data_IF_130267777926
#
_entry.id   IF_130267777926
#
_cell.length_a   1.000
_cell.length_b   1.000
_cell.length_c   1.000
_cell.angle_alpha   90.00
_cell.angle_beta   90.00
_cell.angle_gamma   90.00
#
_symmetry.space_group_name_H-M   'P 1'
#
loop_
_entity.id
_entity.type
_entity.pdbx_description
1 polymer ?
#
# COMPACT_ATOMS: atom_id res chain seq x y z
N UNK A 1 33.39 -28.62 -13.30
CA UNK A 1 32.70 -26.91 -13.74
C UNK A 1 33.72 -25.96 -12.98
N UNK A 2 33.64 -25.24 -13.11
CA UNK A 2 35.16 -24.25 -12.33
C UNK A 2 34.08 -23.46 -10.95
N UNK A 3 34.77 -24.10 -9.89
CA UNK A 3 34.02 -24.03 -8.81
C UNK A 3 33.91 -22.41 -8.54
N UNK A 4 34.91 -21.72 -9.09
CA UNK A 4 34.73 -19.82 -9.08
C UNK A 4 33.25 -19.62 -9.98
N UNK A 5 32.98 -20.01 -11.29
CA UNK A 5 32.11 -20.04 -11.89
C UNK A 5 30.88 -20.01 -11.09
N UNK A 6 30.77 -21.34 -10.03
CA UNK A 6 29.39 -22.11 -9.78
C UNK A 6 29.19 -20.46 -8.33
N UNK A 7 30.10 -20.39 -7.65
CA UNK A 7 30.09 -19.56 -6.59
C UNK A 7 29.59 -18.18 -7.08
N UNK A 8 30.30 -17.56 -8.19
CA UNK A 8 29.90 -16.73 -9.16
C UNK A 8 28.52 -16.32 -9.45
N UNK A 9 27.99 -17.65 -9.78
CA UNK A 9 26.22 -17.93 -9.97
C UNK A 9 25.64 -17.83 -9.27
N UNK A 10 25.75 -18.65 -7.75
CA UNK A 10 24.80 -18.64 -6.90
C UNK A 10 24.83 -17.55 -5.78
N UNK A 11 26.06 -16.87 -5.52
CA UNK A 11 25.74 -15.34 -4.72
C UNK A 11 24.97 -14.56 -5.42
N UNK A 12 24.32 -14.22 -6.73
CA UNK A 12 23.14 -13.31 -6.29
C UNK A 12 21.86 -13.95 -6.49
N UNK A 13 21.81 -15.33 -6.88
CA UNK A 13 20.55 -16.29 -6.46
C UNK A 13 20.05 -16.13 -4.93
N UNK A 14 21.31 -16.28 -4.18
CA UNK A 14 21.09 -16.26 -1.84
C UNK A 14 20.38 -14.78 -2.23
N UNK A 15 21.22 -13.74 -2.71
CA UNK A 15 21.08 -12.04 -1.77
C UNK A 15 19.27 -12.08 -2.62
N UNK A 16 18.90 -13.10 -3.86
CA UNK A 16 17.48 -12.26 -4.50
C UNK A 16 16.61 -13.11 -3.62
N UNK A 17 17.00 -14.00 -3.08
CA UNK A 17 15.80 -15.32 -2.11
C UNK A 17 15.87 -14.88 -0.93
N UNK A 18 17.16 -14.04 -0.49
CA UNK A 18 16.54 -13.41 1.24
C UNK A 18 15.76 -11.89 0.75
N UNK A 19 15.63 -11.23 0.03
CA UNK A 19 15.05 -10.28 -0.40
C UNK A 19 13.63 -11.07 -0.58
N UNK A 20 13.36 -11.74 -1.23
CA UNK A 20 11.96 -12.64 -1.36
C UNK A 20 11.33 -12.98 -0.51
N UNK A 21 12.35 -14.01 0.64
CA UNK A 21 11.80 -13.92 1.86
C UNK A 21 11.52 -12.89 2.56
N UNK A 22 12.31 -12.16 2.65
CA UNK A 22 11.48 -10.48 3.86
C UNK A 22 10.84 -9.91 3.17
N UNK A 23 10.48 -9.98 2.01
CA UNK A 23 9.20 -9.54 1.39
C UNK A 23 7.67 -10.41 1.59
N UNK A 24 7.92 -11.55 1.40
CA UNK A 24 7.13 -13.09 1.83
C UNK A 24 6.62 -12.76 3.65
N UNK A 25 7.24 -12.32 4.26
CA UNK A 25 7.20 -12.88 5.95
C UNK A 25 7.04 -11.13 6.25
N UNK A 26 7.80 -10.51 6.09
CA UNK A 26 7.57 -9.19 6.38
C UNK A 26 6.04 -8.13 6.22
N UNK A 27 5.28 -8.41 4.83
CA UNK A 27 4.53 -7.83 4.20
C UNK A 27 3.67 -8.28 3.71
N UNK A 28 2.19 -8.54 4.89
CA UNK A 28 1.10 -9.64 4.20
C UNK A 28 0.47 -8.79 3.16
N UNK A 29 -0.62 -9.35 2.27
CA UNK A 29 -1.37 -9.12 1.33
C UNK A 29 -2.41 -8.23 2.31
N UNK A 30 -2.84 -8.84 3.59
CA UNK A 30 -3.92 -7.95 4.69
C UNK A 30 -3.30 -6.26 4.41
N UNK A 31 -2.52 -6.69 5.62
CA UNK A 31 -1.64 -5.10 5.53
C UNK A 31 -1.31 -4.36 4.23
N UNK A 32 -1.10 -4.80 3.14
CA UNK A 32 -0.89 -3.81 2.36
C UNK A 32 -2.37 -3.49 1.77
N UNK A 33 -3.67 -3.60 1.73
CA UNK A 33 -4.67 -3.47 1.43
C UNK A 33 -5.72 -2.55 2.74
N UNK A 34 -5.26 -2.40 3.84
CA UNK A 34 -5.39 -1.75 5.10
C UNK A 34 -4.56 -0.21 5.41
N UNK A 35 -3.25 -0.88 4.65
CA UNK A 35 -2.36 0.43 5.30
C UNK A 35 -2.44 2.09 4.83
N UNK A 36 -3.71 2.11 3.64
CA UNK A 36 -3.61 3.27 2.84
C UNK A 36 -4.49 4.05 4.24
N UNK A 37 -5.48 3.50 4.45
CA UNK A 37 -6.70 3.70 5.21
C UNK A 37 -6.14 4.22 6.87
N UNK A 38 -5.51 3.14 7.51
CA UNK A 38 -4.59 3.27 8.40
C UNK A 38 -3.45 4.58 9.04
N UNK A 39 -2.87 4.76 7.59
CA UNK A 39 -2.11 5.73 7.71
C UNK A 39 -2.86 6.97 7.45
N UNK A 40 -4.29 6.92 6.78
CA UNK A 40 -5.05 8.33 7.21
C UNK A 40 -5.78 8.30 8.50
N UNK A 41 -6.27 7.59 8.86
CA UNK A 41 -6.81 7.16 10.17
C UNK A 41 -5.56 7.98 11.27
N UNK A 42 -5.01 7.53 10.78
CA UNK A 42 -3.77 8.40 11.71
C UNK A 42 -3.66 9.21 11.65
N UNK A 43 -3.28 9.92 10.27
CA UNK A 43 -3.35 11.48 10.11
C UNK A 43 -4.09 12.40 10.71
N UNK A 44 -5.89 11.69 10.24
CA UNK A 44 -6.74 12.51 11.15
C UNK A 44 -7.17 12.45 12.62
N UNK A 45 -5.70 11.57 13.16
CA UNK A 45 -6.61 11.73 14.61
C UNK A 45 -5.54 12.64 15.59
N UNK A 46 -4.24 12.42 14.70
CA UNK A 46 -3.01 13.41 15.19
C UNK A 46 -3.36 15.23 14.51
N UNK A 47 -4.14 15.20 13.37
CA UNK A 47 -4.85 16.80 13.31
C UNK A 47 -5.61 17.04 14.22
N UNK A 48 -6.30 16.38 15.22
CA UNK A 48 -7.12 16.89 16.04
C UNK A 48 -6.08 17.43 17.09
N UNK A 49 -4.98 17.37 17.17
CA UNK A 49 -4.32 17.36 18.65
C UNK A 49 -3.09 18.58 17.85
N UNK A 50 -3.05 17.96 16.86
CA UNK A 50 -1.45 18.87 16.35
C UNK A 50 -1.44 19.90 15.34
N UNK A 51 -0.48 20.68 14.63
CA UNK A 51 -0.56 20.99 13.32
C UNK A 51 0.06 20.17 12.40
N UNK A 52 -0.79 20.73 11.27
CA UNK A 52 0.30 19.99 9.63
C UNK A 52 1.24 19.47 9.47
N UNK A 53 1.99 20.25 10.30
CA UNK A 53 3.46 19.33 9.74
C UNK A 53 4.09 18.38 11.18
N UNK A 54 3.10 18.51 12.18
CA UNK A 54 3.78 17.50 13.80
C UNK A 54 2.95 16.49 12.68
N UNK A 55 1.71 16.53 12.92
CA UNK A 55 0.48 15.60 12.06
C UNK A 55 1.40 15.01 10.55
N UNK A 56 1.63 15.27 9.69
CA UNK A 56 2.45 14.56 8.85
C UNK A 56 3.60 14.05 9.24
N UNK A 57 4.53 14.59 10.16
CA UNK A 57 5.75 13.59 10.81
C UNK A 57 5.69 12.70 11.37
N UNK A 58 4.09 12.62 12.26
CA UNK A 58 3.67 11.34 12.74
C UNK A 58 3.24 10.12 12.20
N UNK A 59 2.59 10.53 11.15
CA UNK A 59 1.90 9.90 10.42
C UNK A 59 3.01 9.22 9.39
N UNK A 60 4.49 10.23 9.11
CA UNK A 60 4.97 9.09 8.60
C UNK A 60 5.88 8.38 8.95
N UNK A 61 6.38 8.73 10.37
CA UNK A 61 6.91 7.63 11.36
C UNK A 61 6.04 6.51 11.57
N UNK A 62 4.74 6.65 11.81
CA UNK A 62 4.12 5.56 11.94
C UNK A 62 4.04 4.71 10.17
N UNK A 63 3.95 5.39 9.02
CA UNK A 63 4.62 4.71 8.45
C UNK A 63 5.71 3.82 8.00
N UNK A 64 6.46 4.24 8.58
CA UNK A 64 7.98 4.16 8.64
C UNK A 64 8.21 2.76 9.37
N UNK A 65 7.26 2.84 10.67
CA UNK A 65 7.50 2.22 11.25
C UNK A 65 6.74 0.39 10.91
N UNK A 66 5.70 1.10 10.18
CA UNK A 66 4.84 -0.69 10.33
C UNK A 66 5.15 -1.09 8.73
N UNK A 67 5.24 -0.46 7.46
CA UNK A 67 5.67 -0.94 6.26
C UNK A 67 6.98 -0.38 5.55
N UNK A 68 7.28 0.82 5.85
CA UNK A 68 8.02 1.24 4.75
C UNK A 68 9.76 1.03 5.33
N UNK A 69 9.76 0.99 5.92
CA UNK A 69 10.99 0.20 6.76
C UNK A 69 10.99 -1.08 6.00
N UNK A 70 10.20 -1.85 6.15
CA UNK A 70 10.24 -3.12 5.56
C UNK A 70 10.51 -3.33 4.08
N UNK A 71 9.55 -2.49 3.61
CA UNK A 71 10.16 -2.48 1.45
C UNK A 71 11.05 -1.61 1.24
N UNK A 72 11.66 -0.65 2.49
CA UNK A 72 12.95 0.07 2.13
C UNK A 72 14.39 -1.64 1.92
N UNK A 73 14.26 -2.35 3.37
CA UNK A 73 14.74 -3.63 3.42
C UNK A 73 15.27 -4.28 2.22
N UNK A 74 14.12 -4.43 1.90
CA UNK A 74 13.31 -5.73 0.35
C UNK A 74 14.24 -4.90 -0.51
N UNK A 75 13.56 -3.45 -0.89
CA UNK A 75 14.61 -3.19 -2.00
C UNK A 75 15.89 -2.72 -2.22
N UNK A 76 16.59 -2.25 -1.06
CA UNK A 76 18.10 -2.79 -0.42
C UNK A 76 18.41 -3.91 -0.97
N UNK A 77 17.91 -4.98 -0.51
CA UNK A 77 18.40 -6.32 -1.04
C UNK A 77 18.51 -6.67 -2.14
N UNK A 78 17.72 -5.81 -3.16
CA UNK A 78 17.18 -6.33 -4.34
C UNK A 78 18.13 -5.60 -5.28
N UNK A 79 18.18 -4.58 -4.53
CA UNK A 79 19.49 -3.59 -5.50
C UNK A 79 21.06 -3.97 -5.26
N UNK A 80 20.96 -4.70 -4.07
CA UNK A 80 22.75 -5.53 -3.75
C UNK A 80 22.81 -6.80 -4.30
N UNK A 81 21.41 -7.28 -4.88
CA UNK A 81 21.64 -8.62 -5.62
C UNK A 81 21.62 -8.38 -7.32
N UNK A 82 20.90 -7.09 -8.02
CA UNK A 82 21.93 -6.62 -9.33
C UNK A 82 22.65 -6.01 -9.14
N UNK A 83 23.54 -5.67 -7.60
CA UNK A 83 24.79 -5.66 -7.37
C UNK A 83 25.74 -6.48 -7.74
N UNK A 84 25.58 -7.38 -6.99
CA UNK A 84 26.51 -8.94 -6.97
C UNK A 84 26.55 -9.64 -8.26
N UNK A 85 25.23 -9.84 -9.04
CA UNK A 85 24.82 -9.93 -10.54
C UNK A 85 25.68 -9.32 -11.55
N UNK A 86 25.62 -8.12 -11.22
CA UNK A 86 26.23 -6.91 -12.02
C UNK A 86 28.25 -7.37 -12.07
N UNK A 87 28.67 -7.26 -10.46
CA UNK A 87 30.10 -7.50 -10.29
C UNK A 87 30.62 -8.57 -11.03
N UNK A 88 29.71 -9.53 -11.21
CA UNK A 88 29.86 -11.11 -11.36
C UNK A 88 29.37 -11.60 -13.04
N UNK A 89 28.85 -10.63 -13.73
CA UNK A 89 28.66 -11.11 -15.06
C UNK A 89 29.02 -11.64 -15.96
N UNK A 90 30.15 -11.24 -15.98
CA UNK A 90 31.49 -12.06 -16.85
C UNK A 90 31.68 -13.88 -16.34
N UNK A 91 31.02 -13.75 -15.23
CA UNK A 91 31.42 -15.71 -14.94
C UNK A 91 30.10 -15.71 -14.37
N UNK A 92 28.94 -15.27 -14.30
CA UNK A 92 27.58 -16.25 -14.19
C UNK A 92 27.20 -16.33 -15.63
N UNK A 93 27.25 -18.30 -15.37
CA UNK A 93 26.38 -19.18 -15.94
C UNK A 93 24.70 -18.73 -16.16
N UNK A 94 24.15 -17.92 -17.43
CA UNK A 94 22.63 -17.52 -17.32
C UNK A 94 21.85 -19.13 -17.60
N UNK A 95 22.46 -19.95 -17.79
CA UNK A 95 21.38 -21.20 -17.73
C UNK A 95 21.55 -21.70 -16.44
N UNK A 96 22.56 -21.64 -15.59
CA UNK A 96 22.59 -22.16 -14.17
C UNK A 96 21.31 -21.52 -13.37
N UNK A 97 22.06 -20.15 -13.78
CA UNK A 97 21.50 -19.00 -12.97
C UNK A 97 19.72 -19.39 -13.19
N UNK A 98 19.62 -19.11 -14.42
CA UNK A 98 17.81 -19.84 -14.30
C UNK A 98 17.09 -20.89 -14.07
N UNK A 99 18.16 -21.44 -14.11
CA UNK A 99 17.28 -22.68 -13.23
C UNK A 99 17.66 -22.94 -11.72
N UNK A 100 18.57 -22.18 -11.27
CA UNK A 100 18.46 -22.23 -9.96
C UNK A 100 17.20 -21.17 -9.37
N UNK A 101 17.14 -19.84 -10.04
CA UNK A 101 16.19 -19.33 -9.74
C UNK A 101 14.78 -19.60 -10.05
N UNK A 102 14.44 -20.75 -10.85
CA UNK A 102 13.47 -21.96 -11.23
C UNK A 102 13.05 -22.32 -10.04
N UNK A 103 14.03 -23.02 -9.80
CA UNK A 103 14.13 -24.03 -8.23
C UNK A 103 13.75 -23.42 -7.29
N UNK A 104 14.13 -22.03 -6.83
CA UNK A 104 14.12 -21.73 -5.70
C UNK A 104 12.78 -21.49 -5.65
N UNK A 105 12.38 -20.54 -6.72
CA UNK A 105 10.88 -20.12 -7.03
C UNK A 105 9.91 -21.20 -7.05
N UNK A 106 9.96 -22.49 -7.26
CA UNK A 106 9.71 -23.35 -7.16
C UNK A 106 9.33 -23.91 -5.76
N UNK A 107 10.24 -24.15 -4.88
CA UNK A 107 10.60 -24.48 -3.56
C UNK A 107 9.51 -23.25 -2.78
N UNK A 108 9.70 -22.06 -2.96
CA UNK A 108 8.69 -20.88 -2.30
C UNK A 108 7.38 -21.03 -2.57
N UNK A 109 7.24 -21.35 -3.55
CA UNK A 109 5.92 -21.39 -4.05
C UNK A 109 5.27 -22.53 -3.27
N UNK A 110 5.71 -23.94 -3.22
CA UNK A 110 5.27 -25.47 -2.54
C UNK A 110 5.52 -24.34 -1.14
N UNK A 111 6.55 -23.97 -0.37
CA UNK A 111 6.44 -23.58 0.92
C UNK A 111 6.05 -23.06 1.29
N UNK A 112 5.67 -21.99 0.54
CA UNK A 112 4.56 -20.64 0.77
C UNK A 112 3.45 -20.69 0.73
N UNK A 113 2.44 -21.93 0.57
CA UNK A 113 1.49 -22.25 0.24
C UNK A 113 0.27 -21.81 -0.77
N UNK A 114 1.39 -22.03 -1.68
CA UNK A 114 0.90 -21.51 -3.25
C UNK A 114 0.53 -20.32 -3.47
N UNK A 115 0.94 -19.36 -2.57
CA UNK A 115 0.96 -18.13 -2.92
C UNK A 115 2.30 -17.68 -4.09
N UNK A 116 0.62 -17.79 -5.60
CA UNK A 116 0.26 -16.96 -6.42
C UNK A 116 1.87 -15.48 -6.68
N UNK A 117 1.51 -14.78 -5.63
CA UNK A 117 2.50 -13.53 -5.52
C UNK A 117 4.39 -13.78 -5.42
N UNK A 118 4.35 -14.56 -5.27
CA UNK A 118 5.72 -14.99 -5.13
C UNK A 118 6.34 -15.27 -6.30
N UNK A 119 5.63 -16.07 -7.29
CA UNK A 119 5.82 -16.40 -8.82
C UNK A 119 6.31 -15.24 -9.74
N UNK A 120 5.49 -14.03 -9.02
CA UNK A 120 5.09 -12.76 -9.41
C UNK A 120 7.04 -12.19 -9.14
N UNK A 121 6.88 -11.90 -8.24
CA UNK A 121 8.72 -11.91 -7.62
C UNK A 121 9.62 -12.23 -8.20
N UNK A 122 9.25 -13.27 -8.18
CA UNK A 122 10.69 -14.35 -9.04
C UNK A 122 10.72 -13.85 -10.50
N UNK A 123 9.93 -13.80 -11.01
CA UNK A 123 9.32 -13.50 -12.82
C UNK A 123 10.02 -12.51 -13.04
N UNK A 124 9.35 -11.44 -12.26
CA UNK A 124 10.53 -9.84 -12.27
C UNK A 124 11.81 -9.47 -11.86
N UNK A 125 12.22 -10.41 -11.06
CA UNK A 125 13.67 -10.22 -10.75
C UNK A 125 14.54 -11.44 -12.20
N UNK A 126 13.55 -12.25 -12.53
CA UNK A 126 14.40 -13.08 -13.95
C UNK A 126 14.19 -12.40 -15.54
N UNK A 127 13.25 -12.11 -15.02
CA UNK A 127 13.22 -10.64 -16.35
C UNK A 127 13.78 -9.86 -16.27
N UNK A 128 14.13 -8.74 -15.24
CA UNK A 128 14.81 -8.00 -15.17
C UNK A 128 16.41 -8.44 -15.32
N UNK A 129 17.04 -9.25 -14.75
CA UNK A 129 17.99 -10.26 -15.05
C UNK A 129 18.65 -10.34 -16.58
N UNK A 130 17.31 -11.14 -16.68
CA UNK A 130 17.69 -11.21 -18.39
C UNK A 130 17.26 -9.92 -19.49
N UNK A 131 16.90 -9.20 -19.11
CA UNK A 131 17.19 -8.07 -19.42
C UNK A 131 18.43 -6.96 -19.75
N UNK A 132 19.01 -6.83 -18.49
CA UNK A 132 20.19 -6.37 -18.35
C UNK A 132 21.36 -7.11 -18.88
N UNK A 133 21.54 -8.65 -19.04
CA UNK A 133 21.94 -9.50 -19.37
C UNK A 133 22.22 -9.21 -21.05
N UNK A 134 21.15 -8.53 -21.76
CA UNK A 134 20.86 -8.51 -23.16
C UNK A 134 21.55 -6.40 -23.33
N UNK A 135 21.46 -5.71 -22.31
CA UNK A 135 21.19 -4.76 -22.87
C UNK A 135 22.30 -3.57 -22.26
N UNK A 136 23.64 -4.40 -21.05
CA UNK A 136 24.32 -3.95 -20.65
C UNK A 136 25.92 -3.86 -21.19
N UNK A 137 26.10 -2.25 -20.95
CA UNK A 137 27.58 -2.26 -21.62
C UNK A 137 27.93 -1.47 -20.88
N UNK A 138 29.31 -2.64 -20.14
CA UNK A 138 30.35 -2.29 -19.13
C UNK A 138 31.24 -0.96 -18.86
N UNK A 139 31.05 -0.52 -20.42
CA UNK A 139 32.33 0.51 -20.91
C UNK A 139 32.39 1.80 -20.16
N UNK A 140 31.31 2.33 -19.27
CA UNK A 140 31.16 3.34 -18.76
C UNK A 140 30.62 3.19 -16.97
N UNK A 141 31.76 3.35 -16.72
CA UNK A 141 31.88 3.87 -15.39
C UNK A 141 31.29 4.92 -14.66
N UNK A 142 30.54 5.64 -15.47
CA UNK A 142 29.75 6.87 -14.93
C UNK A 142 28.41 6.22 -13.84
N UNK A 143 28.00 7.08 -12.88
CA UNK A 143 26.82 7.36 -12.04
C UNK A 143 25.82 6.70 -12.93
N UNK A 144 25.52 7.86 -13.75
CA UNK A 144 24.21 7.72 -14.64
C UNK A 144 23.95 6.51 -15.25
N UNK A 145 25.24 5.45 -15.63
CA UNK A 145 24.94 4.09 -16.14
C UNK A 145 24.77 3.11 -15.05
N UNK A 146 25.11 3.37 -14.19
CA UNK A 146 24.61 2.68 -12.71
C UNK A 146 23.14 3.00 -12.23
N UNK A 147 22.96 4.06 -12.26
CA UNK A 147 21.68 4.48 -12.04
C UNK A 147 20.64 4.04 -12.71
N UNK A 148 20.50 4.49 -14.21
CA UNK A 148 19.69 3.78 -15.21
C UNK A 148 19.30 2.36 -15.27
N UNK A 149 20.36 1.57 -14.91
CA UNK A 149 20.43 -0.09 -14.74
C UNK A 149 19.41 -0.47 -13.46
N UNK A 150 20.41 0.80 -12.52
CA UNK A 150 19.59 -0.36 -11.37
C UNK A 150 18.15 0.34 -11.09
N UNK A 151 17.66 1.22 -11.84
CA UNK A 151 16.08 1.80 -11.55
C UNK A 151 15.53 1.30 -12.61
N UNK A 152 15.94 0.37 -14.05
CA UNK A 152 15.37 -0.08 -15.02
C UNK A 152 15.07 -1.37 -14.29
N UNK A 153 15.71 -1.76 -13.61
CA UNK A 153 15.65 -3.28 -13.16
C UNK A 153 14.51 -3.19 -11.70
N UNK A 154 14.83 -2.32 -10.70
CA UNK A 154 13.76 -1.92 -10.09
C UNK A 154 12.76 -2.06 -10.10
N UNK A 155 12.48 -1.00 -11.12
CA UNK A 155 10.77 -0.70 -12.19
C UNK A 155 10.58 -2.09 -12.56
N UNK A 156 11.20 -2.61 -12.97
CA UNK A 156 10.53 -4.20 -13.98
C UNK A 156 10.55 -4.80 -12.23
N UNK A 157 11.27 -5.11 -11.76
CA UNK A 157 10.70 -5.87 -10.75
C UNK A 157 9.19 -5.33 -9.71
N UNK A 158 9.10 -3.90 -10.03
CA UNK A 158 8.02 -3.35 -9.40
C UNK A 158 6.84 -3.35 -10.17
N UNK A 159 6.91 -3.72 -10.89
CA UNK A 159 5.54 -3.70 -12.40
C UNK A 159 5.14 -5.50 -12.02
N UNK A 160 6.09 -6.01 -11.83
CA UNK A 160 5.49 -7.43 -11.64
C UNK A 160 5.30 -7.24 -10.01
N UNK A 161 5.38 -6.95 -8.76
CA UNK A 161 5.14 -7.20 -7.73
C UNK A 161 3.91 -6.57 -7.66
N UNK A 162 3.69 -5.19 -8.41
CA UNK A 162 1.99 -4.81 -8.60
C UNK A 162 0.92 -5.42 -9.47
N UNK A 163 1.43 -6.16 -10.39
CA UNK A 163 0.74 -7.43 -10.79
C UNK A 163 0.03 -8.30 -9.86
N UNK A 164 1.16 -9.37 -9.34
CA UNK A 164 1.06 -10.00 -8.42
C UNK A 164 -0.02 -9.70 -7.22
N UNK A 165 0.45 -8.63 -7.04
CA UNK A 165 -0.22 -7.87 -5.99
C UNK A 165 -1.80 -7.80 -5.95
N UNK A 166 -1.93 -7.54 -7.26
CA UNK A 166 -3.74 -7.23 -7.88
C UNK A 166 -4.38 -8.86 -7.96
N UNK A 167 -3.22 -9.76 -9.36
CA UNK A 167 -3.54 -10.55 -9.20
C UNK A 167 -4.04 -11.32 -7.49
N UNK A 168 -3.18 -11.30 -6.38
CA UNK A 168 -3.84 -11.97 -5.36
C UNK A 168 -4.87 -11.46 -4.68
N UNK A 169 -4.99 -10.07 -4.96
CA UNK A 169 -6.02 -9.17 -4.32
C UNK A 169 -7.36 -9.70 -4.65
N UNK A 170 -7.31 -9.21 -6.15
CA UNK A 170 -8.53 -9.59 -6.94
C UNK A 170 -8.88 -11.66 -7.10
N UNK A 171 -7.80 -12.59 -6.71
CA UNK A 171 -7.98 -13.93 -6.78
C UNK A 171 -8.99 -14.72 -5.36
N UNK A 172 -8.42 -13.42 -4.40
CA UNK A 172 -9.14 -13.49 -3.34
C UNK A 172 -9.73 -12.60 -2.17
N UNK A 173 -10.67 -11.42 -3.77
CA UNK A 173 -11.16 -10.24 -2.89
C UNK A 173 -12.46 -10.97 -1.89
N UNK A 174 -13.25 -12.07 -1.95
CA UNK A 174 -14.13 -12.19 -1.34
C UNK A 174 -13.66 -12.46 0.19
N UNK A 175 -12.07 -13.06 -0.01
CA UNK A 175 -11.79 -12.99 1.87
C UNK A 175 -10.88 -11.84 2.18
N UNK A 176 -11.02 -10.91 1.24
CA UNK A 176 -11.05 -9.22 1.96
C UNK A 176 -11.57 -8.53 1.83
N UNK A 177 -13.07 -8.22 1.45
CA UNK A 177 -14.03 -7.42 1.52
C UNK A 177 -14.76 -6.93 2.87
N UNK A 178 -14.61 -8.15 3.61
CA UNK A 178 -15.17 -7.86 5.16
C UNK A 178 -14.18 -6.84 5.65
N UNK A 179 -12.73 -6.92 5.67
CA UNK A 179 -11.90 -6.19 6.36
C UNK A 179 -11.69 -4.94 5.55
N UNK A 180 -11.64 -4.94 4.28
CA UNK A 180 -11.65 -3.43 3.41
C UNK A 180 -13.03 -2.95 3.92
N UNK A 181 -13.88 -3.35 3.87
CA UNK A 181 -15.55 -2.42 4.65
C UNK A 181 -15.30 -1.50 5.70
N UNK A 182 -14.80 -2.81 6.51
CA UNK A 182 -14.49 -2.31 7.79
C UNK A 182 -13.73 -1.33 8.08
N UNK A 183 -12.37 -1.59 7.64
CA UNK A 183 -11.17 0.06 7.21
C UNK A 183 -12.02 0.61 6.94
N UNK A 184 -12.82 0.70 5.47
CA UNK A 184 -13.09 2.05 5.08
C UNK A 184 -14.38 2.62 6.30
N UNK A 185 -15.32 2.01 6.41
CA UNK A 185 -15.82 2.25 7.93
C UNK A 185 -15.25 3.33 8.71
N UNK A 186 -14.20 2.45 9.52
CA UNK A 186 -13.25 3.31 10.34
C UNK A 186 -12.87 4.42 10.20
N UNK A 187 -12.47 4.67 8.84
CA UNK A 187 -11.53 5.97 7.96
C UNK A 187 -13.25 6.76 8.40
N UNK A 188 -14.48 6.61 7.72
CA UNK A 188 -15.14 7.76 7.89
C UNK A 188 -15.92 8.36 9.26
N UNK A 189 -16.05 7.17 10.22
CA UNK A 189 -16.09 7.18 11.74
C UNK A 189 -14.94 8.41 12.31
N UNK A 190 -13.49 8.00 11.80
CA UNK A 190 -12.44 9.25 12.21
C UNK A 190 -13.26 10.48 11.69
N UNK A 191 -13.66 10.38 10.21
CA UNK A 191 -13.72 11.68 9.53
C UNK A 191 -14.97 12.76 10.17
N UNK A 192 -16.05 11.65 10.61
CA UNK A 192 -17.56 12.33 11.40
C UNK A 192 -16.86 12.73 12.89
N UNK A 193 -16.20 12.12 13.43
CA UNK A 193 -15.57 12.60 14.39
C UNK A 193 -16.65 12.21 15.48
N UNK A 194 -17.71 10.72 15.09
CA UNK A 194 -18.51 10.16 16.03
C UNK A 194 -18.80 8.71 14.96
N UNK A 195 -19.63 7.90 15.85
CA UNK A 195 -19.98 6.94 15.43
C UNK A 195 -20.86 7.26 13.62
N UNK A 196 -21.08 6.26 12.68
CA UNK A 196 -21.71 6.47 11.71
C UNK A 196 -23.65 6.36 12.38
N UNK A 197 -23.56 5.29 13.61
CA UNK A 197 -24.66 5.83 14.39
C UNK A 197 -25.39 6.48 14.63
N UNK A 198 -24.61 7.49 15.48
CA UNK A 198 -24.67 8.68 16.05
C UNK A 198 -24.89 10.16 15.71
N UNK A 199 -24.13 10.20 13.91
CA UNK A 199 -24.57 11.07 13.02
C UNK A 199 -25.93 10.73 12.48
N UNK A 200 -26.62 9.71 12.24
CA UNK A 200 -27.35 9.25 11.68
C UNK A 200 -28.69 9.72 12.65
N UNK A 201 -28.79 8.96 14.27
CA UNK A 201 -29.54 9.50 15.19
C UNK A 201 -29.38 11.07 15.24
N UNK A 202 -28.35 11.48 15.19
CA UNK A 202 -28.30 13.49 15.37
C UNK A 202 -29.23 14.01 14.03
N UNK A 203 -28.77 13.51 12.92
CA UNK A 203 -30.05 13.94 12.24
C UNK A 203 -30.99 13.71 11.81
N UNK A 204 -31.69 12.46 12.54
CA UNK A 204 -33.01 12.34 12.78
C UNK A 204 -33.65 13.18 14.14
N UNK A 205 -32.67 13.44 15.26
CA UNK A 205 -33.21 14.01 16.11
C UNK A 205 -33.15 15.96 15.41
N UNK A 206 -32.33 16.25 14.60
CA UNK A 206 -32.50 17.45 14.70
C UNK A 206 -33.66 17.55 13.55
N UNK A 207 -34.07 16.88 12.27
CA UNK A 207 -34.86 16.79 11.37
C UNK A 207 -36.42 16.62 12.86
N UNK A 208 -36.84 15.57 13.79
CA UNK A 208 -37.65 15.82 14.52
C UNK A 208 -37.89 17.07 14.61
N UNK A 209 -36.54 17.67 15.63
CA UNK A 209 -36.88 19.14 16.43
C UNK A 209 -37.11 20.20 15.41
N UNK A 210 -36.78 20.21 14.45
CA UNK A 210 -37.09 21.34 13.15
C UNK A 210 -38.59 21.23 12.82
N UNK A 211 -39.23 19.67 12.93
CA UNK A 211 -40.89 19.60 12.66
C UNK A 211 -41.36 20.18 13.41
N UNK A 212 -40.88 19.52 14.93
CA UNK A 212 -41.87 20.13 16.18
C UNK A 212 -41.98 21.53 16.25
N UNK A 213 -41.01 22.59 16.00
CA UNK A 213 -40.32 23.89 16.49
C UNK A 213 -41.49 24.39 15.61
N UNK A 214 -41.49 24.02 13.89
CA UNK A 214 -42.28 24.22 13.44
C UNK A 214 -43.59 24.19 13.46
N UNK A 215 -44.33 22.86 14.07
CA UNK A 215 -45.48 22.99 13.88
C UNK A 215 -45.90 23.60 15.76
N UNK A 216 -45.43 24.11 16.19
CA UNK A 216 -45.45 24.72 17.67
C UNK A 216 -45.60 26.23 17.03
N UNK A 217 -44.58 26.50 16.10
CA UNK A 217 -44.68 28.34 15.33
C UNK A 217 -46.52 28.13 14.86
N UNK A 218 -46.61 27.55 13.94
CA UNK A 218 -47.85 27.48 13.67
C UNK A 218 -48.72 27.14 13.92
N UNK A 219 -48.78 26.43 15.29
CA UNK A 219 -50.14 25.97 16.39
C UNK A 219 -50.19 27.37 17.04
N UNK A 220 -48.75 27.87 17.87
CA UNK A 220 -48.89 29.25 18.12
C UNK A 220 -49.57 30.11 17.61
N UNK A 221 -49.31 30.61 16.40
CA UNK A 221 -49.75 31.20 15.66
C UNK A 221 -50.78 31.34 15.40
N UNK A 222 -51.90 30.56 16.05
CA UNK A 222 -53.31 30.40 15.24
C UNK A 222 -53.96 31.57 16.59
N UNK A 223 -55.19 31.76 16.50
CA UNK A 223 -56.32 31.89 17.19
C UNK A 223 -56.65 31.33 18.32
N UNK A 224 -56.66 31.52 19.37
CA UNK A 224 -57.42 30.95 20.98
C UNK A 224 -58.49 30.30 20.45
N UNK A 225 -59.54 30.26 19.67
CA UNK A 225 -60.74 29.35 19.15
C UNK A 225 -60.43 28.36 18.17
N UNK A 226 -59.21 28.50 17.39
CA UNK A 226 -58.56 27.14 16.16
C UNK A 226 -57.96 26.67 16.84
N UNK A 227 -56.96 27.26 18.14
CA UNK A 227 -56.24 26.59 19.05
C UNK A 227 -56.40 25.34 19.88
N UNK A 228 -57.82 25.97 20.11
CA UNK A 228 -58.65 24.79 21.21
C UNK A 228 -58.96 23.65 20.31
N UNK A 229 -59.78 23.98 19.03
CA UNK A 229 -60.36 22.61 18.42
C UNK A 229 -58.99 21.85 17.66
N UNK A 230 -58.03 22.41 17.12
CA UNK A 230 -56.82 21.73 16.39
C UNK A 230 -55.76 21.17 17.82
N UNK A 231 -56.13 20.88 19.11
CA UNK A 231 -55.50 20.99 20.64
C UNK A 231 -54.53 19.11 20.57
N UNK A 232 -55.91 18.59 20.00
CA UNK A 232 -55.91 17.19 20.19
C UNK A 232 -54.85 16.44 18.75
N UNK A 233 -55.31 17.30 17.73
CA UNK A 233 -54.05 17.06 16.27
C UNK A 233 -52.38 17.55 16.33
N UNK A 234 -52.63 18.79 17.21
CA UNK A 234 -51.53 19.39 17.31
C UNK A 234 -50.01 18.21 18.60
N UNK A 235 -50.78 17.65 19.33
CA UNK A 235 -50.50 16.72 20.78
C UNK A 235 -50.52 15.05 19.41
N UNK A 236 -51.43 14.68 19.06
CA UNK A 236 -51.48 13.76 18.39
C UNK A 236 -50.06 13.63 16.97
N UNK A 237 -49.98 14.95 16.36
CA UNK A 237 -49.09 15.24 15.59
C UNK A 237 -47.18 14.93 16.31
N UNK A 238 -47.48 15.50 17.61
CA UNK A 238 -45.82 15.69 18.15
C UNK A 238 -45.51 14.70 18.83
N UNK A 239 -46.87 13.72 19.01
CA UNK A 239 -46.23 12.12 20.07
C UNK A 239 -45.85 11.36 18.60
N UNK A 240 -46.57 11.60 18.12
CA UNK A 240 -45.96 10.95 16.49
C UNK A 240 -44.61 10.72 15.88
N UNK A 241 -44.34 12.12 15.86
CA UNK A 241 -42.89 12.48 15.87
C UNK A 241 -42.13 11.81 16.78
N UNK A 242 -42.26 11.50 18.11
CA UNK A 242 -41.75 11.04 19.42
C UNK A 242 -41.79 9.65 19.10
N UNK A 243 -42.87 8.71 18.32
CA UNK A 243 -42.75 7.83 18.50
C UNK A 243 -41.87 7.41 17.04
N UNK A 244 -42.17 8.34 16.11
CA UNK A 244 -41.02 8.05 14.82
C UNK A 244 -39.86 8.38 15.62
N UNK A 245 -39.18 9.07 15.87
CA UNK A 245 -38.02 9.45 16.38
C UNK A 245 -37.44 8.01 17.50
N UNK A 246 -38.37 7.35 18.12
CA UNK A 246 -37.80 6.38 19.27
C UNK A 246 -37.59 5.10 18.16
N UNK A 247 -38.26 4.85 17.08
CA UNK A 247 -38.65 3.05 16.26
C UNK A 247 -37.49 3.82 15.18
N UNK A 248 -37.03 5.33 14.91
CA UNK A 248 -36.24 5.36 13.65
C UNK A 248 -34.71 4.96 14.49
N UNK A 249 -34.66 5.10 15.57
CA UNK A 249 -33.41 5.43 16.36
C UNK A 249 -32.93 3.41 16.50
N UNK A 250 -34.24 2.97 16.92
CA UNK A 250 -34.14 1.35 17.27
C UNK A 250 -33.91 0.41 15.67
N UNK A 251 -34.11 1.11 14.68
CA UNK A 251 -34.04 0.33 13.27
C UNK A 251 -32.29 0.73 13.30
N UNK A 252 -31.87 2.28 13.25
CA UNK A 252 -30.17 2.67 12.96
C UNK A 252 -29.46 1.42 14.17
N UNK A 253 -30.01 1.31 14.94
CA UNK A 253 -28.88 -0.06 16.40
C UNK A 253 -29.27 -1.04 15.36
N UNK A 254 -30.55 -1.43 15.24
CA UNK A 254 -30.77 -2.89 14.65
C UNK A 254 -30.34 -3.42 12.75
N UNK A 255 -29.51 -1.73 11.97
CA UNK A 255 -29.23 -2.32 11.05
C UNK A 255 -27.66 -1.81 10.84
N UNK A 256 -27.21 -3.17 10.32
CA UNK A 256 -25.55 -3.39 9.44
C UNK A 256 -25.00 -2.31 9.34
N UNK A 257 -23.98 -2.20 9.37
CA UNK A 257 -22.77 -0.90 8.99
C UNK A 257 -22.59 -0.72 8.16
N UNK A 258 -22.41 -1.66 7.29
CA UNK A 258 -22.15 -1.57 5.84
C UNK A 258 -23.56 -1.56 4.93
N UNK A 259 -24.59 -1.66 5.55
CA UNK A 259 -25.97 -1.22 5.06
C UNK A 259 -26.08 0.51 4.82
N UNK A 260 -25.64 1.16 5.90
CA UNK A 260 -26.08 2.05 7.16
C UNK A 260 -25.02 3.40 6.01
N UNK A 261 -23.42 2.55 5.80
CA UNK A 261 -22.83 3.39 4.93
C UNK A 261 -23.27 3.44 3.66
N UNK A 262 -23.68 2.03 3.33
CA UNK A 262 -24.14 2.11 1.41
C UNK A 262 -25.11 2.93 1.50
N UNK A 263 -26.24 3.31 1.88
CA UNK A 263 -27.40 4.05 1.90
C UNK A 263 -26.73 5.82 2.27
N UNK A 264 -25.84 6.34 3.52
CA UNK A 264 -25.65 7.07 3.38
C UNK A 264 -24.48 7.88 2.41
N UNK A 265 -24.10 7.07 1.38
CA UNK A 265 -22.79 7.21 0.70
C UNK A 265 -22.97 6.74 -0.16
N UNK A 266 -23.58 7.82 -1.44
CA UNK A 266 -23.95 7.15 -2.59
C UNK A 266 -22.35 6.89 -3.59
N UNK A 267 -22.60 5.21 -3.99
CA UNK A 267 -21.36 5.08 -4.81
C UNK A 267 -19.89 3.89 -3.55
N UNK A 268 -20.53 4.30 -2.74
CA UNK A 268 -19.49 3.38 -1.14
C UNK A 268 -19.00 2.18 -1.86
N UNK A 269 -20.59 1.61 -2.23
CA UNK A 269 -20.19 -0.11 -3.11
C UNK A 269 -18.93 -0.09 -4.24
N UNK A 270 -18.80 0.81 -4.91
CA UNK A 270 -17.64 1.11 -5.84
C UNK A 270 -16.21 1.31 -5.59
N UNK A 271 -16.24 1.88 -4.40
CA UNK A 271 -14.89 1.89 -3.12
C UNK A 271 -14.41 1.39 -2.51
N UNK A 272 -15.09 0.12 -2.20
CA UNK A 272 -14.95 -1.43 -1.52
C UNK A 272 -14.09 -2.15 -2.68
N UNK A 273 -15.08 -1.93 -4.19
CA UNK A 273 -14.92 -3.03 -5.40
C UNK A 273 -13.42 -2.20 -5.44
N UNK A 274 -13.40 -1.11 -5.51
CA UNK A 274 -11.65 -0.69 -6.00
C UNK A 274 -10.69 -0.37 -5.20
N UNK A 275 -10.81 -0.76 -3.52
CA UNK A 275 -9.83 -0.36 -2.76
C UNK A 275 -8.25 -1.46 -2.60
N UNK A 276 -8.57 -2.43 -3.69
CA UNK A 276 -7.55 -3.28 -4.00
C UNK A 276 -6.42 -2.19 -4.98
N UNK A 277 -7.43 -1.92 -5.87
CA UNK A 277 -7.17 -0.80 -7.27
C UNK A 277 -6.04 0.04 -6.76
N UNK A 278 -6.44 0.69 -5.87
CA UNK A 278 -6.62 2.20 -4.94
C UNK A 278 -4.81 1.50 -3.86
N UNK A 279 -4.95 0.60 -3.34
CA UNK A 279 -4.10 0.23 -2.29
C UNK A 279 -2.76 -0.35 -3.29
N UNK A 280 -2.96 -1.03 -4.42
CA UNK A 280 -2.19 -1.19 -5.36
C UNK A 280 -1.30 0.09 -6.08
N UNK A 281 -2.13 1.32 -6.46
CA UNK A 281 -1.58 2.54 -7.11
C UNK A 281 -0.69 2.99 -5.78
N UNK A 282 -0.89 3.45 -4.54
CA UNK A 282 -0.61 4.01 -3.67
C UNK A 282 1.05 3.56 -3.20
N UNK A 283 0.83 2.17 -3.48
CA UNK A 283 2.54 1.18 -3.49
C UNK A 283 2.88 1.56 -4.49
N UNK A 284 2.41 1.53 -5.63
CA UNK A 284 3.55 1.75 -6.59
C UNK A 284 4.28 3.41 -5.98
N UNK A 285 3.47 4.41 -5.99
CA UNK A 285 3.96 5.31 -5.33
C UNK A 285 5.44 5.19 -4.32
N UNK A 286 4.89 4.78 -2.96
CA UNK A 286 5.88 4.27 -2.44
C UNK A 286 6.98 3.37 -2.89
N UNK A 287 6.83 2.59 -3.42
CA UNK A 287 8.13 1.68 -4.51
C UNK A 287 8.59 2.10 -5.56
N UNK A 288 8.34 3.60 -5.92
CA UNK A 288 9.07 4.69 -6.73
C UNK A 288 9.67 5.76 -6.16
N UNK A 289 9.50 5.57 -4.64
CA UNK A 289 10.09 6.62 -4.21
C UNK A 289 11.55 5.45 -3.44
N UNK A 290 11.02 4.79 -3.13
CA UNK A 290 12.42 3.58 -2.72
C UNK A 290 13.18 3.30 -3.64
N UNK A 291 12.27 2.80 -4.81
CA UNK A 291 13.32 2.61 -5.53
C UNK A 291 14.08 3.77 -6.53
N UNK A 292 13.52 4.78 -6.12
CA UNK A 292 14.87 5.94 -6.64
C UNK A 292 15.82 6.20 -5.28
N UNK A 293 15.85 5.57 -4.14
CA UNK A 293 16.46 6.12 -3.28
C UNK A 293 17.85 4.71 -3.26
N UNK A 294 16.88 3.42 -3.54
CA UNK A 294 18.19 2.08 -3.83
C UNK A 294 18.98 2.68 -4.83
N UNK A 295 18.33 2.81 -6.33
CA UNK A 295 19.11 3.28 -7.23
C UNK A 295 20.21 4.52 -7.37
N UNK A 296 19.72 5.02 -6.61
CA UNK A 296 20.76 6.25 -6.48
C UNK A 296 21.64 5.84 -5.16
N UNK A 297 21.85 5.00 -4.39
CA UNK A 297 23.08 4.43 -3.48
C UNK A 297 23.61 3.06 -4.05
N UNK A 298 23.16 2.66 -5.17
CA UNK A 298 23.63 1.19 -6.16
C UNK A 298 24.47 2.45 -6.84
N UNK A 299 24.28 3.48 -7.48
CA UNK A 299 24.81 4.00 -8.59
C UNK A 299 25.78 4.78 -7.90
N UNK A 300 26.24 5.62 -6.76
CA UNK A 300 27.11 5.76 -5.97
C UNK A 300 28.24 4.71 -5.34
N UNK A 301 27.40 3.08 -5.00
CA UNK A 301 28.59 2.28 -4.79
C UNK A 301 28.93 1.86 -5.81
N UNK A 302 28.42 1.19 -7.31
CA UNK A 302 29.16 1.06 -8.75
C UNK A 302 30.16 2.23 -8.93
N UNK A 303 29.81 3.77 -8.96
CA UNK A 303 30.89 4.18 -9.27
C UNK A 303 32.25 4.60 -8.46
N UNK A 304 31.69 3.91 -7.23
CA UNK A 304 33.36 4.18 -5.86
C UNK A 304 34.16 2.88 -6.32
N UNK A 305 33.40 1.44 -6.66
CA UNK A 305 33.62 0.07 -6.85
C UNK A 305 34.55 0.22 -8.44
N UNK A 306 34.23 1.01 -9.21
CA UNK A 306 34.54 1.16 -10.37
C UNK A 306 35.84 2.27 -10.42
N UNK A 307 35.92 3.25 -9.83
CA UNK A 307 37.01 3.98 -9.59
C UNK A 307 38.21 3.85 -9.19
N UNK A 308 37.84 2.59 -8.00
CA UNK A 308 39.29 2.15 -7.01
C UNK A 308 39.63 0.99 -8.01
N UNK A 309 39.14 0.49 -8.75
CA UNK A 309 39.89 -0.38 -9.11
C UNK A 309 40.41 -0.18 -10.51
N UNK A 310 40.09 1.15 -10.97
CA UNK A 310 40.90 1.71 -12.05
C UNK A 310 42.32 2.11 -11.58
N UNK A 311 42.19 2.96 -10.13
CA UNK A 311 43.21 3.28 -9.45
C UNK A 311 44.48 2.14 -9.13
N UNK A 312 43.98 1.22 -8.80
CA UNK A 312 44.52 -0.65 -8.65
C UNK A 312 45.57 -1.05 -10.23
N UNK A 313 44.74 -0.53 -11.20
CA UNK A 313 45.26 -0.70 -12.31
C UNK A 313 46.42 0.35 -12.98
N UNK A 314 46.11 1.46 -12.49
CA UNK A 314 46.90 2.18 -13.17
C UNK A 314 48.23 2.87 -12.46
N UNK A 315 48.00 2.06 -11.24
CA UNK A 315 49.70 1.55 -10.58
C UNK A 315 50.35 0.53 -10.67
N UNK A 316 49.78 -0.28 -11.40
CA UNK A 316 50.29 -1.86 -11.53
C UNK A 316 51.09 -1.31 -12.99
N UNK A 317 50.61 -0.70 -14.18
CA UNK A 317 51.18 -0.39 -15.51
C UNK A 317 52.76 0.05 -14.58
N UNK A 318 53.81 -0.53 -15.38
CA UNK A 318 55.08 -0.11 -15.53
C UNK A 318 55.04 1.43 -16.30
N UNK A 319 55.57 2.63 -15.64
CA UNK A 319 56.06 3.65 -16.82
C UNK A 319 56.68 3.07 -18.08
N UNK A 320 55.64 3.61 -19.15
CA UNK A 320 56.17 3.17 -20.62
C UNK A 320 57.34 4.46 -20.24
N UNK A 321 58.82 4.32 -20.44
CA UNK A 321 60.37 4.68 -20.93
C UNK A 321 60.07 5.26 -22.02
N UNK A 322 60.07 6.39 -22.33
CA UNK A 322 59.91 6.70 -23.86
C UNK A 322 61.65 6.75 -23.90
#
# INVERSE_FOLDING_TARGET
MDTKAFLSTIAPVIVFSIAALFLSYSVTTQKLLTFQNDAFIHLIRELKGSDLPASLSSTLSFMWGDILLRLSVFTALLSLGFFVFFLLENRVDSTLFLASMALVALAFFLLGGFSVFTLFVFGGIVLSALWLEKTFEPKKGAFSTGHSFSSSALRTVTLFLFIGFLAVAFSNIQGYQAMVSASNAALLEEMAGTSLKDAQKQQIDGTVESIKSSLKNQYDGMSSQVRQQCGPMYTGLVTGLEDYRKEAHRQVDETDLNSLVSSSVPGYGIFDKMGPLLSAFGLMVIFGALNFLASFTFALAYWVATNLHRDEQSMTSPPVRD
#
